data_IF_807118488996
#
_entry.id   IF_807118488996
#
_cell.length_a   1.000
_cell.length_b   1.000
_cell.length_c   1.000
_cell.angle_alpha   90.00
_cell.angle_beta   90.00
_cell.angle_gamma   90.00
#
_symmetry.space_group_name_H-M   'P 1'
#
loop_
_entity.id
_entity.type
_entity.pdbx_description
1 polymer ?
#
# COMPACT_ATOMS: atom_id res chain seq x y z
N UNK A 1 6.97 -41.25 -33.29
CA UNK A 1 8.10 -42.20 -32.23
C UNK A 1 7.10 -43.01 -31.16
N UNK A 2 6.68 -44.24 -30.92
CA UNK A 2 7.31 -45.21 -30.40
C UNK A 2 6.18 -46.02 -30.63
N UNK A 3 6.52 -47.76 -31.76
CA UNK A 3 5.46 -48.77 -31.77
C UNK A 3 6.45 -49.43 -30.09
N UNK A 4 5.38 -49.68 -29.29
CA UNK A 4 5.40 -50.90 -28.89
C UNK A 4 4.35 -52.43 -28.79
N UNK A 5 4.69 -52.68 -30.46
CA UNK A 5 4.41 -54.30 -30.27
C UNK A 5 4.75 -55.22 -28.88
N UNK A 6 3.93 -56.52 -28.87
CA UNK A 6 4.29 -57.19 -28.47
C UNK A 6 3.83 -57.92 -27.38
N UNK A 7 2.77 -58.98 -26.99
CA UNK A 7 2.36 -59.96 -26.13
C UNK A 7 0.92 -60.72 -26.27
N UNK A 8 0.86 -61.21 -27.44
CA UNK A 8 0.03 -62.23 -27.77
C UNK A 8 0.56 -63.38 -27.20
N UNK A 9 0.01 -64.12 -26.09
CA UNK A 9 0.52 -65.41 -25.58
C UNK A 9 -0.38 -66.32 -26.13
N UNK A 10 0.28 -66.94 -27.33
CA UNK A 10 -0.18 -68.36 -27.76
C UNK A 10 -0.14 -69.56 -26.75
N UNK A 11 -1.69 -69.54 -25.96
CA UNK A 11 -1.94 -70.42 -25.12
C UNK A 11 -2.20 -72.15 -26.08
N UNK A 12 -1.21 -72.66 -26.31
CA UNK A 12 -0.73 -73.78 -26.60
C UNK A 12 -2.25 -74.95 -26.04
N UNK A 13 -3.19 -74.72 -27.24
CA UNK A 13 -4.18 -76.25 -27.00
C UNK A 13 -3.79 -77.38 -26.51
N UNK A 14 -3.41 -77.75 -25.86
CA UNK A 14 -3.22 -79.66 -25.46
C UNK A 14 -4.97 -79.83 -26.05
N UNK A 15 -4.85 -80.70 -26.84
CA UNK A 15 -5.85 -81.48 -27.52
C UNK A 15 -6.26 -82.69 -25.89
N UNK A 16 -6.78 -82.14 -25.33
CA UNK A 16 -7.88 -83.23 -24.64
C UNK A 16 -8.28 -84.27 -25.58
N UNK A 17 -8.25 -85.57 -25.98
CA UNK A 17 -8.78 -86.14 -26.61
C UNK A 17 -10.14 -86.38 -25.63
N UNK A 18 -11.74 -86.07 -26.08
CA UNK A 18 -12.88 -86.17 -25.21
C UNK A 18 -13.06 -87.74 -26.25
N UNK A 19 -12.54 -88.80 -25.51
CA UNK A 19 -13.16 -90.07 -25.12
C UNK A 19 -14.44 -89.78 -25.21
N UNK A 20 -15.53 -89.91 -26.79
CA UNK A 20 -16.69 -90.37 -26.97
C UNK A 20 -17.11 -91.16 -25.88
N UNK A 21 -17.91 -90.83 -24.92
CA UNK A 21 -18.76 -91.70 -24.23
C UNK A 21 -19.78 -92.13 -24.70
N UNK A 22 -19.11 -93.49 -25.34
CA UNK A 22 -20.22 -94.62 -25.88
C UNK A 22 -21.84 -94.33 -25.16
N UNK A 23 -22.26 -93.91 -26.12
CA UNK A 23 -23.64 -93.45 -26.04
C UNK A 23 -24.36 -95.18 -25.51
N UNK A 24 -24.39 -95.27 -24.25
CA UNK A 24 -25.11 -96.89 -23.46
C UNK A 24 -26.69 -96.26 -23.71
N UNK A 25 -27.37 -97.11 -24.91
CA UNK A 25 -28.73 -97.03 -25.07
C UNK A 25 -30.14 -97.25 -23.73
N UNK A 26 -29.37 -96.04 -22.91
CA UNK A 26 -30.96 -96.47 -21.41
C UNK A 26 -31.25 -95.25 -22.49
N UNK A 27 -33.09 -95.88 -21.46
CA UNK A 27 -34.22 -94.81 -21.87
C UNK A 27 -34.13 -93.52 -20.38
N UNK A 28 -34.11 -92.48 -21.12
CA UNK A 28 -34.00 -91.44 -20.20
C UNK A 28 -35.09 -91.62 -18.75
N UNK A 29 -34.71 -91.76 -17.81
CA UNK A 29 -35.65 -91.75 -16.88
C UNK A 29 -36.59 -90.16 -16.49
N UNK A 30 -35.13 -88.92 -16.25
CA UNK A 30 -35.93 -87.55 -16.13
C UNK A 30 -35.57 -86.97 -17.41
N UNK A 31 -36.45 -85.98 -18.07
CA UNK A 31 -35.58 -85.10 -19.20
C UNK A 31 -35.68 -83.87 -18.30
N UNK A 32 -34.35 -82.89 -18.69
CA UNK A 32 -34.52 -81.76 -18.03
C UNK A 32 -34.24 -80.70 -18.88
N UNK A 33 -34.68 -79.70 -18.72
CA UNK A 33 -34.34 -78.39 -19.74
C UNK A 33 -33.58 -77.74 -19.26
N UNK A 34 -32.50 -77.25 -19.67
CA UNK A 34 -31.53 -75.96 -19.23
C UNK A 34 -32.26 -74.65 -19.43
N UNK A 35 -33.22 -73.93 -17.79
CA UNK A 35 -33.63 -72.80 -17.83
C UNK A 35 -32.13 -71.74 -17.42
N UNK A 36 -32.41 -71.14 -18.64
CA UNK A 36 -31.24 -69.48 -18.30
C UNK A 36 -31.92 -68.85 -17.80
N UNK A 37 -31.67 -68.31 -16.38
CA UNK A 37 -32.07 -66.27 -15.71
C UNK A 37 -31.10 -65.75 -15.93
N UNK A 38 -32.00 -64.88 -16.46
CA UNK A 38 -30.99 -63.68 -17.11
C UNK A 38 -30.20 -63.00 -16.13
N UNK A 39 -29.06 -62.18 -16.04
CA UNK A 39 -28.38 -61.50 -15.30
C UNK A 39 -29.57 -60.66 -14.35
N UNK A 40 -29.40 -60.27 -12.90
CA UNK A 40 -30.16 -59.36 -12.63
C UNK A 40 -29.25 -57.95 -12.49
N UNK A 41 -29.47 -56.68 -12.32
CA UNK A 41 -28.72 -55.78 -12.35
C UNK A 41 -29.64 -54.84 -11.58
N UNK A 42 -28.51 -54.41 -10.48
CA UNK A 42 -29.98 -52.92 -9.60
C UNK A 42 -29.13 -51.53 -9.92
N UNK A 43 -29.64 -50.79 -10.07
CA UNK A 43 -28.93 -49.22 -9.92
C UNK A 43 -28.81 -48.96 -8.71
N UNK A 44 -27.65 -48.97 -8.28
CA UNK A 44 -26.90 -48.22 -7.23
C UNK A 44 -26.94 -46.17 -7.56
N UNK A 45 -27.14 -45.28 -6.23
CA UNK A 45 -26.75 -44.08 -6.78
C UNK A 45 -25.86 -43.75 -5.82
N UNK A 46 -24.49 -43.37 -6.47
CA UNK A 46 -22.96 -42.93 -5.90
C UNK A 46 -23.21 -41.50 -5.75
N UNK A 47 -22.98 -40.87 -4.33
CA UNK A 47 -22.09 -39.38 -4.78
C UNK A 47 -20.82 -39.34 -4.69
N UNK A 48 -20.92 -38.75 -6.22
CA UNK A 48 -19.23 -38.55 -6.23
C UNK A 48 -19.18 -36.74 -6.23
N UNK A 49 -17.81 -36.42 -5.94
CA UNK A 49 -17.60 -34.94 -5.96
C UNK A 49 -16.85 -34.85 -7.22
N UNK A 50 -17.72 -33.57 -7.91
CA UNK A 50 -17.65 -33.46 -9.36
C UNK A 50 -16.47 -32.45 -9.49
N UNK A 51 -16.43 -31.53 -8.46
CA UNK A 51 -15.80 -30.58 -9.01
C UNK A 51 -15.10 -30.29 -7.16
N UNK A 52 -13.36 -30.02 -6.89
CA UNK A 52 -12.96 -29.84 -5.39
C UNK A 52 -13.16 -28.47 -5.21
N UNK A 53 -13.16 -28.44 -3.74
CA UNK A 53 -13.05 -27.49 -3.33
C UNK A 53 -11.88 -26.53 -3.91
N UNK A 54 -12.17 -25.55 -3.66
CA UNK A 54 -10.73 -24.81 -4.47
C UNK A 54 -11.20 -23.29 -3.36
N UNK A 55 -9.81 -23.08 -3.05
CA UNK A 55 -9.60 -21.24 -2.43
C UNK A 55 -8.77 -20.81 -3.20
N UNK A 56 -8.82 -19.28 -3.21
CA UNK A 56 -7.98 -18.29 -3.71
C UNK A 56 -8.13 -16.74 -2.45
N UNK A 57 -6.73 -16.29 -2.70
CA UNK A 57 -6.58 -15.15 -2.22
C UNK A 57 -6.72 -13.88 -2.79
N UNK A 58 -7.39 -13.01 -2.30
CA UNK A 58 -7.70 -12.09 -3.00
C UNK A 58 -6.87 -10.66 -2.09
N UNK A 59 -5.97 -10.03 -2.73
CA UNK A 59 -5.38 -8.83 -2.30
C UNK A 59 -6.01 -8.05 -2.18
N UNK A 60 -6.43 -7.62 -1.42
CA UNK A 60 -6.88 -5.40 -1.21
C UNK A 60 -5.74 -4.89 -0.83
N UNK A 61 -6.04 -3.81 -2.02
CA UNK A 61 -4.48 -3.31 -1.79
C UNK A 61 -4.36 -1.91 -0.45
N UNK A 62 -3.55 -1.64 0.24
CA UNK A 62 -3.69 -0.10 1.07
C UNK A 62 -4.26 0.78 1.29
N UNK A 63 -5.17 1.33 1.47
CA UNK A 63 -5.58 2.68 1.08
C UNK A 63 -5.25 4.19 1.91
N UNK A 64 -3.97 4.75 1.12
CA UNK A 64 -3.40 5.43 1.63
C UNK A 64 -4.05 7.33 1.29
N UNK A 65 -4.17 7.88 2.39
CA UNK A 65 -5.17 9.16 2.65
C UNK A 65 -3.56 10.14 3.51
N UNK A 66 -4.29 11.52 3.39
CA UNK A 66 -3.11 12.42 3.68
C UNK A 66 -3.82 13.18 5.25
N UNK A 67 -2.72 13.13 5.85
CA UNK A 67 -3.13 13.46 7.59
C UNK A 67 -2.01 15.18 7.57
N UNK A 68 -2.72 16.50 7.24
CA UNK A 68 -2.40 17.75 8.02
C UNK A 68 -1.52 17.61 9.41
N UNK A 69 -0.44 18.12 9.07
CA UNK A 69 0.50 18.23 10.60
C UNK A 69 0.36 19.65 11.25
N UNK A 70 0.37 20.59 11.90
CA UNK A 70 1.01 22.55 11.48
C UNK A 70 2.72 21.95 12.22
N UNK A 71 3.70 22.28 11.47
CA UNK A 71 4.84 22.24 12.25
C UNK A 71 5.16 24.26 12.10
N UNK A 72 6.38 24.30 13.50
CA UNK A 72 6.84 25.43 13.62
C UNK A 72 7.79 25.83 12.54
N UNK A 73 7.87 26.49 11.29
CA UNK A 73 8.95 26.16 10.37
C UNK A 73 10.34 27.56 11.39
N UNK A 74 9.39 28.45 11.71
CA UNK A 74 9.98 29.64 12.38
C UNK A 74 9.92 30.29 13.85
N UNK A 75 10.56 30.17 14.88
CA UNK A 75 10.27 30.39 16.31
C UNK A 75 9.98 32.03 15.92
N UNK A 76 8.79 32.36 17.04
CA UNK A 76 8.81 33.53 17.90
C UNK A 76 10.24 34.60 18.21
N UNK A 77 10.70 35.22 17.52
CA UNK A 77 11.73 35.71 17.91
C UNK A 77 11.67 37.78 18.08
N UNK A 78 12.69 37.78 19.35
CA UNK A 78 12.89 39.04 19.55
C UNK A 78 13.59 40.10 18.97
N UNK A 79 13.60 41.32 17.98
CA UNK A 79 14.38 41.61 17.31
C UNK A 79 14.74 43.39 17.76
N UNK A 80 15.80 43.41 17.74
CA UNK A 80 16.05 45.02 17.94
C UNK A 80 15.99 45.68 17.00
N UNK A 81 15.25 46.66 17.24
CA UNK A 81 14.92 47.96 16.05
C UNK A 81 16.10 49.19 16.58
N UNK A 82 17.25 49.57 16.13
CA UNK A 82 17.59 50.83 16.35
C UNK A 82 16.72 51.69 15.39
N UNK A 83 16.68 52.98 15.99
CA UNK A 83 16.35 54.34 15.47
C UNK A 83 17.64 55.01 16.29
N UNK A 84 18.17 55.81 15.04
CA UNK A 84 19.15 56.71 15.34
C UNK A 84 18.81 57.98 15.95
N UNK A 85 19.63 58.55 16.41
CA UNK A 85 19.44 59.66 17.06
C UNK A 85 19.23 61.11 16.44
N UNK A 86 18.35 62.01 16.82
CA UNK A 86 18.10 62.90 15.48
C UNK A 86 18.89 63.99 16.47
N UNK A 87 19.72 64.52 15.16
CA UNK A 87 20.81 65.78 15.83
C UNK A 87 20.56 66.90 15.01
N UNK A 88 20.85 68.25 15.78
CA UNK A 88 20.67 69.39 14.95
C UNK A 88 21.43 70.16 15.19
N UNK A 89 22.01 70.92 13.79
CA UNK A 89 23.50 72.00 14.37
C UNK A 89 22.14 73.71 14.93
N UNK A 90 22.85 74.12 16.29
CA UNK A 90 22.49 75.48 16.34
C UNK A 90 23.55 75.97 16.07
N UNK A 91 23.58 77.46 15.83
CA UNK A 91 24.31 78.12 15.88
C UNK A 91 24.16 79.22 17.32
N UNK A 92 25.09 79.48 18.10
CA UNK A 92 25.33 80.47 19.23
C UNK A 92 26.35 81.39 18.74
N UNK A 93 26.16 82.53 19.08
CA UNK A 93 27.02 83.70 18.76
C UNK A 93 27.85 83.70 20.41
N UNK A 94 28.89 83.61 20.04
CA UNK A 94 30.31 83.51 21.67
C UNK A 94 30.95 84.87 21.44
N UNK A 95 30.63 85.79 22.27
CA UNK A 95 31.76 86.61 22.80
C UNK A 95 32.97 86.11 23.32
N UNK A 96 34.09 86.07 21.86
CA UNK A 96 35.34 85.83 21.77
C UNK A 96 36.74 87.25 22.55
N UNK A 97 36.08 88.76 21.77
CA UNK A 97 37.02 89.26 22.49
C UNK A 97 35.97 90.70 23.29
N UNK A 98 35.97 91.17 24.90
CA UNK A 98 35.21 92.29 25.10
C UNK A 98 35.51 93.52 24.23
N UNK A 99 34.52 94.84 24.15
CA UNK A 99 35.07 95.84 23.27
C UNK A 99 35.60 96.34 24.28
N UNK A 100 36.96 97.18 23.96
CA UNK A 100 37.98 97.78 24.79
C UNK A 100 38.87 98.89 23.90
N UNK A 101 39.28 99.37 24.74
CA UNK A 101 40.33 100.58 24.70
C UNK A 101 41.79 99.84 24.25
N UNK A 102 42.56 100.49 23.67
CA UNK A 102 43.84 99.87 23.21
C UNK A 102 44.44 101.24 22.62
N UNK A 103 45.67 101.61 23.25
CA UNK A 103 46.60 102.65 22.59
C UNK A 103 47.09 102.32 21.43
N UNK A 104 47.31 103.13 20.80
CA UNK A 104 48.29 103.25 19.57
C UNK A 104 48.76 104.30 18.95
N UNK A 105 50.10 104.85 18.56
CA UNK A 105 50.78 105.28 17.97
C UNK A 105 50.74 105.92 16.80
N UNK A 106 50.25 107.14 16.59
CA UNK A 106 49.83 107.96 14.64
C UNK A 106 50.42 109.11 14.78
N UNK A 107 51.11 109.37 13.70
CA UNK A 107 51.39 110.46 13.00
C UNK A 107 50.04 110.96 12.41
N UNK A 108 50.15 112.49 12.97
CA UNK A 108 49.02 113.59 13.00
C UNK A 108 49.63 114.39 12.74
N UNK A 109 49.83 115.30 10.84
CA UNK A 109 50.41 116.59 10.78
C UNK A 109 51.77 116.27 11.76
N UNK A 110 52.72 115.57 10.54
CA UNK A 110 54.17 115.03 11.50
C UNK A 110 54.44 115.11 12.75
N UNK A 111 53.69 114.93 13.79
CA UNK A 111 54.14 114.74 14.82
C UNK A 111 53.17 113.10 15.61
N UNK A 112 54.13 112.65 16.07
CA UNK A 112 53.89 111.22 17.24
C UNK A 112 52.69 111.17 17.94
N UNK A 113 51.52 111.01 17.79
CA UNK A 113 50.22 111.13 19.35
C UNK A 113 49.94 109.74 19.68
N UNK A 114 49.84 109.62 20.78
CA UNK A 114 49.08 108.49 21.74
C UNK A 114 47.99 108.52 21.30
N UNK A 115 47.40 108.02 20.83
CA UNK A 115 45.78 107.93 20.69
C UNK A 115 45.26 106.62 21.58
N UNK A 116 43.95 106.78 22.44
CA UNK A 116 42.85 105.99 22.70
C UNK A 116 42.24 105.45 21.46
N UNK A 117 42.37 104.53 20.88
CA UNK A 117 41.44 103.78 20.12
C UNK A 117 40.50 102.73 20.91
N UNK A 118 39.03 102.75 20.58
CA UNK A 118 37.51 102.13 20.53
C UNK A 118 37.71 100.88 19.42
N UNK A 119 37.72 99.72 20.30
CA UNK A 119 37.48 98.69 19.17
C UNK A 119 36.36 98.23 19.44
N UNK A 120 35.27 97.52 18.58
CA UNK A 120 34.50 96.70 18.93
C UNK A 120 34.60 95.50 19.46
N UNK A 121 33.47 94.93 20.25
CA UNK A 121 33.50 93.76 20.59
C UNK A 121 33.09 93.11 19.06
N UNK A 122 34.15 91.63 19.02
CA UNK A 122 34.33 90.84 18.37
C UNK A 122 33.29 89.73 18.54
N UNK A 123 32.83 89.10 18.02
CA UNK A 123 32.01 88.34 18.00
C UNK A 123 32.16 87.06 16.88
N UNK A 124 32.41 85.80 17.59
CA UNK A 124 32.22 84.21 16.39
C UNK A 124 31.06 83.49 16.45
N UNK A 125 30.16 83.20 15.24
CA UNK A 125 29.58 82.13 15.17
C UNK A 125 30.17 80.74 15.42
N UNK A 126 29.57 80.23 16.57
CA UNK A 126 29.91 78.75 16.76
C UNK A 126 28.50 77.88 16.42
N UNK A 127 28.88 76.42 15.29
CA UNK A 127 27.64 75.80 15.36
C UNK A 127 28.49 74.49 16.41
N UNK A 128 26.99 74.45 17.21
CA UNK A 128 27.12 73.36 18.20
C UNK A 128 26.20 72.33 17.34
N UNK A 129 26.37 70.67 17.82
CA UNK A 129 25.08 69.64 17.53
C UNK A 129 24.63 68.93 18.78
N UNK A 130 23.66 69.62 18.75
CA UNK A 130 23.10 68.69 20.31
C UNK A 130 21.95 67.48 19.63
N UNK A 131 22.17 66.44 20.67
CA UNK A 131 20.72 65.67 20.77
C UNK A 131 19.44 66.01 20.57
N UNK A 132 18.87 66.36 19.96
CA UNK A 132 16.96 66.69 20.22
C UNK A 132 16.34 65.87 20.33
N UNK A 133 16.58 64.34 19.64
CA UNK A 133 16.37 62.77 20.25
C UNK A 133 17.47 61.89 20.59
N UNK A 134 17.42 61.07 21.71
CA UNK A 134 18.46 60.30 21.69
C UNK A 134 17.94 58.85 20.81
N UNK A 135 19.14 58.08 20.30
CA UNK A 135 19.12 57.04 19.88
C UNK A 135 18.35 56.27 20.60
N UNK A 136 17.06 55.22 19.91
CA UNK A 136 16.67 54.10 21.22
C UNK A 136 16.65 52.86 20.48
N UNK A 137 16.93 51.76 21.50
CA UNK A 137 16.56 49.75 20.94
C UNK A 137 14.80 49.91 21.08
N UNK A 138 14.46 49.46 19.97
CA UNK A 138 12.83 49.33 20.63
C UNK A 138 12.80 47.10 20.21
N UNK A 139 12.44 47.13 21.28
CA UNK A 139 12.11 45.00 20.61
C UNK A 139 11.14 44.96 20.03
N UNK A 140 11.17 44.45 19.00
CA UNK A 140 9.91 44.32 17.78
C UNK A 140 10.11 42.46 17.91
N UNK A 141 8.41 41.93 18.67
CA UNK A 141 8.59 40.74 18.71
C UNK A 141 7.73 40.33 17.50
N UNK A 142 8.85 39.57 16.63
CA UNK A 142 8.26 38.78 14.89
C UNK A 142 7.57 37.14 15.89
N UNK A 143 6.40 37.22 14.73
CA UNK A 143 5.65 36.17 15.40
C UNK A 143 5.80 34.50 14.90
N UNK A 144 5.93 33.67 15.27
CA UNK A 144 6.27 32.50 14.90
C UNK A 144 5.94 31.52 13.73
N UNK A 145 6.56 31.31 12.67
CA UNK A 145 5.52 30.97 11.45
C UNK A 145 5.83 29.34 11.11
N UNK A 146 4.02 29.19 10.94
CA UNK A 146 3.48 27.60 10.75
C UNK A 146 3.33 27.10 9.37
N UNK A 147 3.46 25.95 9.19
CA UNK A 147 3.36 25.55 7.88
C UNK A 147 2.63 24.08 7.89
N UNK A 148 1.47 23.94 6.90
CA UNK A 148 0.81 22.74 6.95
C UNK A 148 1.52 21.97 5.94
N UNK A 149 2.50 20.81 6.88
CA UNK A 149 2.67 19.56 6.15
C UNK A 149 1.90 18.30 5.87
N UNK A 150 1.19 18.01 4.88
CA UNK A 150 1.06 16.61 4.49
C UNK A 150 1.66 15.51 4.70
N UNK A 151 1.50 14.76 5.59
CA UNK A 151 2.33 13.32 5.66
C UNK A 151 1.22 12.23 5.21
N UNK A 152 1.42 11.65 4.67
CA UNK A 152 0.96 10.60 3.72
C UNK A 152 1.11 9.27 4.77
N UNK A 153 -0.67 8.96 5.16
CA UNK A 153 -0.79 7.79 5.77
C UNK A 153 -1.39 6.60 5.70
N UNK A 154 -0.96 5.72 5.74
CA UNK A 154 -2.08 4.24 6.03
C UNK A 154 -3.27 4.45 6.73
N UNK A 155 -4.24 4.50 5.71
CA UNK A 155 -5.67 4.54 6.35
C UNK A 155 -6.39 2.85 6.53
N UNK A 156 -6.22 2.35 5.59
CA UNK A 156 -6.31 0.86 6.01
C UNK A 156 -5.07 0.24 5.17
N UNK A 157 -4.48 -1.12 6.17
CA UNK A 157 -3.46 -2.03 5.92
C UNK A 157 -4.19 -2.73 4.69
N UNK A 158 -3.14 -3.16 4.10
CA UNK A 158 -3.31 -4.26 2.67
C UNK A 158 -4.04 -5.53 3.72
N UNK A 159 -4.07 -6.23 3.12
CA UNK A 159 -5.18 -7.37 3.61
C UNK A 159 -5.91 -8.23 2.68
N UNK A 160 -5.44 -9.75 3.05
CA UNK A 160 -5.61 -10.78 2.41
C UNK A 160 -7.12 -11.66 2.90
N UNK A 161 -7.76 -12.18 1.69
CA UNK A 161 -9.02 -12.60 1.71
C UNK A 161 -9.10 -13.66 1.15
N UNK A 162 -9.13 -15.12 2.39
CA UNK A 162 -9.60 -15.88 1.68
C UNK A 162 -10.79 -16.35 1.43
N UNK A 163 -11.06 -16.01 -0.17
CA UNK A 163 -12.68 -16.77 -0.32
C UNK A 163 -12.43 -17.86 -1.20
N UNK A 164 -13.52 -18.47 -0.55
CA UNK A 164 -13.52 -20.47 -0.18
C UNK A 164 -14.67 -21.19 -0.89
N UNK A 165 -14.43 -21.22 -2.56
CA UNK A 165 -15.90 -21.99 -2.94
C UNK A 165 -15.79 -23.56 -3.02
N UNK A 166 -17.39 -24.01 -1.85
CA UNK A 166 -17.33 -25.05 -1.63
C UNK A 166 -17.73 -26.46 -2.69
N UNK A 167 -16.78 -27.60 -2.23
CA UNK A 167 -16.86 -29.08 -3.57
C UNK A 167 -18.69 -28.91 -3.80
N UNK A 168 -18.40 -29.39 -5.34
CA UNK A 168 -19.83 -29.73 -5.82
C UNK A 168 -20.24 -30.90 -5.96
N UNK A 169 -21.20 -31.62 -5.92
CA UNK A 169 -21.49 -33.06 -5.76
C UNK A 169 -23.02 -33.04 -6.41
N UNK A 170 -22.41 -34.42 -7.58
CA UNK A 170 -23.25 -35.46 -8.55
C UNK A 170 -23.54 -36.74 -7.65
N UNK A 171 -24.90 -36.90 -8.46
CA UNK A 171 -25.21 -38.64 -8.22
C UNK A 171 -25.33 -39.18 -9.81
N UNK A 172 -24.05 -40.11 -9.45
CA UNK A 172 -23.83 -40.94 -10.32
C UNK A 172 -24.05 -42.11 -10.63
N UNK A 173 -25.08 -42.52 -11.38
CA UNK A 173 -25.99 -44.03 -11.44
C UNK A 173 -25.14 -44.91 -12.09
N UNK A 174 -24.65 -45.79 -11.09
CA UNK A 174 -24.01 -47.12 -11.40
C UNK A 174 -24.99 -48.23 -11.46
N UNK A 175 -25.06 -49.76 -12.62
CA UNK A 175 -25.47 -50.48 -12.79
C UNK A 175 -25.10 -51.89 -12.37
N UNK A 176 -24.98 -52.25 -11.07
CA UNK A 176 -23.83 -53.03 -10.30
C UNK A 176 -24.59 -54.55 -10.57
N UNK A 177 -23.85 -55.38 -10.73
CA UNK A 177 -24.51 -56.92 -10.90
C UNK A 177 -24.65 -57.69 -9.60
N UNK A 178 -25.84 -58.04 -9.07
CA UNK A 178 -26.44 -58.51 -8.03
C UNK A 178 -26.40 -59.85 -8.39
N UNK A 179 -26.91 -60.47 -9.40
CA UNK A 179 -26.89 -61.87 -9.47
C UNK A 179 -26.43 -62.41 -11.06
N UNK A 180 -25.42 -62.82 -11.23
CA UNK A 180 -25.09 -62.88 -12.81
C UNK A 180 -25.71 -63.93 -13.24
N UNK A 181 -26.98 -64.28 -12.69
CA UNK A 181 -27.84 -65.39 -13.32
C UNK A 181 -26.88 -66.54 -13.64
N UNK A 182 -27.55 -67.48 -14.10
CA UNK A 182 -27.44 -68.85 -14.17
C UNK A 182 -28.20 -70.22 -14.56
N UNK A 183 -27.51 -71.08 -15.13
CA UNK A 183 -28.33 -72.40 -15.92
C UNK A 183 -28.75 -73.61 -14.61
N UNK A 184 -30.25 -73.36 -14.61
CA UNK A 184 -30.70 -74.74 -13.53
C UNK A 184 -31.86 -75.07 -14.14
N UNK A 185 -31.53 -76.70 -13.88
CA UNK A 185 -32.25 -77.46 -15.02
C UNK A 185 -33.86 -77.63 -14.21
N UNK A 186 -34.75 -77.25 -15.26
CA UNK A 186 -36.44 -77.64 -15.38
C UNK A 186 -36.99 -79.11 -15.57
N UNK A 187 -37.46 -79.71 -14.97
CA UNK A 187 -37.35 -80.90 -15.19
C UNK A 187 -39.17 -81.31 -16.08
N UNK A 188 -39.06 -81.38 -17.41
CA UNK A 188 -40.11 -81.37 -18.34
C UNK A 188 -40.32 -82.55 -18.53
N UNK A 189 -42.12 -82.47 -18.64
CA UNK A 189 -43.18 -83.98 -19.48
C UNK A 189 -42.61 -83.70 -20.86
N UNK A 190 -41.85 -84.50 -21.95
CA UNK A 190 -41.82 -84.50 -22.96
C UNK A 190 -42.77 -85.79 -23.31
N UNK A 191 -44.04 -85.64 -24.57
CA UNK A 191 -44.84 -86.91 -24.90
C UNK A 191 -43.74 -88.11 -25.80
N UNK A 192 -43.43 -88.87 -25.16
CA UNK A 192 -42.64 -90.23 -26.04
C UNK A 192 -40.95 -89.93 -25.32
N UNK A 193 -40.36 -89.01 -25.06
CA UNK A 193 -38.62 -89.14 -24.46
C UNK A 193 -38.40 -89.58 -22.46
N UNK A 194 -39.33 -89.70 -21.86
CA UNK A 194 -38.89 -90.07 -20.77
C UNK A 194 -40.38 -91.41 -20.01
N UNK A 195 -39.81 -92.12 -19.40
CA UNK A 195 -40.88 -93.27 -18.36
C UNK A 195 -41.23 -92.38 -17.33
N UNK A 196 -42.57 -93.09 -17.22
CA UNK A 196 -43.30 -92.73 -15.86
C UNK A 196 -42.68 -93.36 -14.79
#
# INVERSE_FOLDING_TARGET
>A
MALKFVGFALATASLLAATGSAGAGGKAVACYEEVVHPATYRTVEETVQVKPAESYTVVRPAVHGVRYRIVEVEPARTIERVTPAVVKVVHRKVKVQPAGHVWTTKHIDGKRVLCKVEHPAVWKTVAETIVVKPERVTQVTVPARHEKIAETVVIEPERHERVVTPAEYGIVKKRVLVDAGGSSWRKIKLRNACKR
#
